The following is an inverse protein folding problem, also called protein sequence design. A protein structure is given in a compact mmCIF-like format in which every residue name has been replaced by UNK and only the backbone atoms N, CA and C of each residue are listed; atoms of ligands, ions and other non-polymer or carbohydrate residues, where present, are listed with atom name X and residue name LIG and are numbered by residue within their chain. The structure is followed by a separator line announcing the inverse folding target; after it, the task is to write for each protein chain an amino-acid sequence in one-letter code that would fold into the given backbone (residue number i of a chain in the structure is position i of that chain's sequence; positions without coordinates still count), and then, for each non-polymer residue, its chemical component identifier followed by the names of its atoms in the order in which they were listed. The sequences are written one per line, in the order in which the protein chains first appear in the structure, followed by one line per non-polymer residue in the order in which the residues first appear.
data_IF_365073201399
#
_entry.id   IF_365073201399
#
_cell.length_a   1.000
_cell.length_b   1.000
_cell.length_c   1.000
_cell.angle_alpha   90.00
_cell.angle_beta   90.00
_cell.angle_gamma   90.00
#
_symmetry.space_group_name_H-M   'P 1'
#
loop_
_entity.id
_entity.type
_entity.pdbx_description
1 polymer ?
#
# COMPACT_ATOMS: atom_id res chain seq x y z
N UNK A 1 17.69 -8.78 22.01
CA UNK A 1 17.59 -9.43 20.48
C UNK A 1 15.98 -9.31 19.58
N UNK A 2 16.01 -8.96 18.43
CA UNK A 2 15.05 -8.86 17.65
C UNK A 2 14.83 -10.33 17.50
N UNK A 3 13.66 -10.42 17.40
CA UNK A 3 13.00 -11.78 17.50
C UNK A 3 12.23 -12.13 16.00
N UNK A 4 12.52 -12.98 14.87
CA UNK A 4 12.07 -13.28 13.67
C UNK A 4 10.66 -12.87 14.06
N UNK A 5 9.99 -12.39 12.83
CA UNK A 5 8.89 -12.05 12.32
C UNK A 5 7.95 -14.01 12.36
N UNK A 6 6.80 -13.88 12.69
CA UNK A 6 6.65 -15.17 12.33
C UNK A 6 5.66 -14.95 11.03
N UNK A 7 5.32 -16.03 9.71
CA UNK A 7 5.04 -16.06 8.78
C UNK A 7 3.78 -16.98 8.49
N UNK A 8 2.64 -16.49 7.85
CA UNK A 8 1.42 -17.51 8.14
C UNK A 8 1.23 -17.40 6.63
N UNK A 9 0.83 -18.61 6.38
CA UNK A 9 -0.21 -18.99 4.72
C UNK A 9 -1.01 -19.33 4.97
N UNK A 10 -2.22 -18.51 4.87
CA UNK A 10 -3.75 -18.82 4.49
C UNK A 10 -4.01 -19.92 3.35
N UNK A 11 -4.71 -20.19 3.56
CA UNK A 11 -5.44 -21.60 2.36
C UNK A 11 -6.34 -20.77 1.89
N UNK A 12 -6.84 -19.74 1.84
CA UNK A 12 -7.70 -18.57 1.12
C UNK A 12 -7.06 -17.54 0.99
N UNK A 13 -7.10 -16.40 -0.11
CA UNK A 13 -6.80 -14.95 -0.34
C UNK A 13 -7.66 -14.24 0.53
N UNK A 14 -9.17 -14.23 0.73
CA UNK A 14 -10.26 -13.47 1.18
C UNK A 14 -9.38 -13.27 2.83
N UNK A 15 -9.36 -14.91 3.41
CA UNK A 15 -9.17 -15.16 4.62
C UNK A 15 -8.16 -14.18 5.25
N UNK A 16 -6.90 -13.95 4.52
CA UNK A 16 -5.76 -13.46 4.66
C UNK A 16 -6.34 -11.88 4.27
N UNK A 17 -7.09 -11.45 3.55
CA UNK A 17 -7.38 -9.99 3.12
C UNK A 17 -8.44 -9.71 4.64
N UNK A 18 -9.08 -10.35 5.01
CA UNK A 18 -10.34 -10.17 5.96
C UNK A 18 -9.23 -9.78 7.39
N UNK A 19 -8.46 -10.66 7.68
CA UNK A 19 -6.99 -10.50 8.73
C UNK A 19 -6.73 -9.28 8.58
N UNK A 20 -6.07 -8.93 7.64
CA UNK A 20 -5.41 -7.98 7.10
C UNK A 20 -6.49 -6.48 7.24
N UNK A 21 -7.07 -5.95 7.09
CA UNK A 21 -8.37 -5.21 7.22
C UNK A 21 -9.02 -4.83 8.47
N UNK A 22 -8.83 -6.07 9.15
CA UNK A 22 -9.28 -6.48 10.75
C UNK A 22 -8.16 -5.64 11.45
N UNK A 23 -7.03 -5.94 11.21
CA UNK A 23 -5.94 -5.60 11.99
C UNK A 23 -5.68 -3.86 11.48
N UNK A 24 -5.93 -3.48 10.72
CA UNK A 24 -5.84 -1.99 10.53
C UNK A 24 -7.09 -1.37 11.20
N UNK A 25 -8.14 -2.02 11.56
CA UNK A 25 -9.42 -1.42 12.65
C UNK A 25 -8.58 -1.54 13.68
N UNK A 26 -7.91 -2.15 14.12
CA UNK A 26 -8.01 -2.97 16.11
C UNK A 26 -6.53 -2.50 16.08
N UNK A 27 -5.99 -2.03 17.11
CA UNK A 27 -4.90 -2.08 17.73
C UNK A 27 -4.68 -3.35 18.81
N UNK A 28 -3.90 -4.15 18.08
CA UNK A 28 -3.73 -5.38 19.10
C UNK A 28 -2.25 -5.32 19.94
N UNK A 29 -2.91 -5.59 21.13
CA UNK A 29 -1.60 -5.51 21.92
C UNK A 29 -1.14 -7.37 22.45
N UNK A 30 -0.05 -7.34 22.86
CA UNK A 30 0.55 -8.74 23.53
C UNK A 30 -0.46 -9.40 24.47
N UNK A 31 -0.40 -8.69 24.80
CA UNK A 31 -1.77 -8.83 26.39
C UNK A 31 -3.15 -9.32 26.05
N UNK A 32 -3.76 -8.83 24.63
CA UNK A 32 -4.84 -9.29 24.09
C UNK A 32 -4.48 -10.81 23.63
N UNK A 33 -3.43 -11.77 23.25
CA UNK A 33 -3.17 -12.78 23.16
C UNK A 33 -2.49 -13.74 23.93
N UNK A 34 -2.27 -12.88 25.25
CA UNK A 34 -2.18 -13.73 26.36
C UNK A 34 -1.89 -13.12 27.72
N UNK A 35 -2.74 -12.69 28.91
CA UNK A 35 -2.49 -12.12 29.77
C UNK A 35 -1.24 -12.02 30.64
N UNK A 36 -0.19 -12.90 30.72
CA UNK A 36 1.09 -12.87 31.09
C UNK A 36 2.09 -12.23 30.26
N UNK A 37 1.79 -11.44 29.17
CA UNK A 37 3.18 -10.97 28.10
C UNK A 37 2.94 -9.55 28.61
N UNK A 38 4.46 -8.93 28.48
CA UNK A 38 4.53 -7.99 28.28
C UNK A 38 3.68 -6.87 27.58
N UNK A 39 3.70 -5.81 27.77
CA UNK A 39 2.27 -5.03 26.89
C UNK A 39 3.22 -4.41 26.07
N UNK A 40 2.97 -4.88 24.43
CA UNK A 40 3.43 -3.96 23.47
C UNK A 40 2.29 -4.29 22.41
N UNK A 41 2.80 -3.60 21.42
CA UNK A 41 1.85 -3.78 19.91
C UNK A 41 2.41 -4.54 19.20
N UNK A 42 0.95 -5.59 18.84
CA UNK A 42 1.58 -6.30 17.47
C UNK A 42 0.98 -6.22 16.75
N UNK A 43 1.48 -6.00 15.01
CA UNK A 43 1.84 -5.82 14.19
C UNK A 43 1.48 -6.98 13.22
N UNK A 44 0.10 -6.78 12.27
CA UNK A 44 0.11 -7.54 11.11
C UNK A 44 -0.24 -7.04 9.86
N UNK A 45 1.31 -7.93 9.32
CA UNK A 45 1.66 -7.25 7.78
C UNK A 45 1.58 -7.93 6.91
N UNK A 46 1.36 -8.10 5.40
CA UNK A 46 0.99 -8.47 4.18
C UNK A 46 3.17 -9.21 4.03
N UNK A 47 2.99 -10.43 4.17
CA UNK A 47 4.91 -11.06 3.40
C UNK A 47 4.91 -10.84 1.90
N UNK A 48 5.54 -9.34 1.99
CA UNK A 48 6.13 -9.03 0.59
C UNK A 48 7.36 -10.16 0.46
N UNK A 49 7.43 -10.51 -1.15
CA UNK A 49 8.79 -10.81 -1.68
C UNK A 49 10.03 -10.02 -1.84
N UNK A 50 11.15 -10.22 -1.75
CA UNK A 50 12.45 -9.56 -1.26
C UNK A 50 12.10 -8.19 -2.38
N UNK A 51 12.00 -8.26 -3.60
CA UNK A 51 11.92 -7.99 -4.95
C UNK A 51 10.54 -6.55 -4.43
N UNK A 52 9.38 -7.14 -4.06
CA UNK A 52 8.29 -5.75 -3.65
C UNK A 52 8.78 -5.21 -2.50
N UNK A 53 9.35 -5.95 -1.45
CA UNK A 53 9.72 -5.23 -0.36
C UNK A 53 10.57 -4.08 -0.96
N UNK A 54 11.41 -4.13 -1.78
CA UNK A 54 12.77 -3.28 -1.99
C UNK A 54 12.18 -2.04 -2.77
N UNK A 55 10.94 -2.77 -3.67
CA UNK A 55 9.93 -1.70 -4.65
C UNK A 55 9.17 -0.50 -3.50
N UNK A 56 8.57 -1.30 -2.49
CA UNK A 56 7.68 -0.76 -2.05
C UNK A 56 8.72 0.72 -0.73
N UNK A 57 9.74 0.26 -0.67
CA UNK A 57 10.55 0.88 0.32
C UNK A 57 10.83 2.06 -1.34
N UNK A 58 11.68 1.46 -2.01
CA UNK A 58 11.74 3.11 -3.27
C UNK A 58 10.38 3.85 -3.71
N UNK A 59 9.24 3.37 -3.59
CA UNK A 59 8.18 4.48 -4.01
C UNK A 59 7.57 5.26 -2.31
N UNK A 60 8.08 4.49 -1.12
CA UNK A 60 8.07 5.00 -0.06
C UNK A 60 8.50 6.68 0.36
N UNK A 61 10.05 6.06 -0.50
CA UNK A 61 11.13 7.18 -0.68
C UNK A 61 10.54 8.15 -1.25
N UNK A 62 9.88 8.18 -2.92
CA UNK A 62 9.12 9.40 -3.56
C UNK A 62 8.27 9.73 -2.86
N UNK A 63 7.09 9.49 -1.98
CA UNK A 63 6.48 9.96 -0.76
C UNK A 63 7.26 10.69 0.25
N UNK A 64 8.48 10.20 0.45
CA UNK A 64 8.94 11.57 1.44
C UNK A 64 9.61 12.54 0.94
N UNK A 65 9.96 12.40 -0.22
CA UNK A 65 10.37 13.20 -1.49
C UNK A 65 9.39 14.05 -2.14
N UNK A 66 8.29 13.77 -2.00
CA UNK A 66 7.00 14.46 -2.04
C UNK A 66 7.03 14.36 -3.88
N UNK A 67 7.90 13.57 -4.27
CA UNK A 67 7.32 13.53 -5.59
C UNK A 67 5.99 12.39 -6.31
N UNK A 68 5.26 11.62 -5.08
CA UNK A 68 4.52 10.46 -4.80
C UNK A 68 3.33 11.08 -3.72
N UNK A 69 2.17 11.26 -4.04
CA UNK A 69 1.26 11.64 -3.10
C UNK A 69 1.29 10.26 -1.72
N UNK A 70 0.91 8.99 -2.30
CA UNK A 70 0.79 7.77 -1.75
C UNK A 70 1.89 6.81 -2.41
N UNK A 71 2.31 5.38 -1.36
CA UNK A 71 2.46 4.34 -1.65
C UNK A 71 2.32 3.21 -0.72
N UNK A 72 1.71 2.29 -1.01
CA UNK A 72 0.97 1.15 -0.03
C UNK A 72 1.41 -0.17 -1.48
N UNK A 73 1.18 -1.59 -0.40
CA UNK A 73 0.73 -2.64 -1.08
C UNK A 73 -0.33 -2.94 -0.59
N UNK A 74 -0.86 -3.70 -1.23
CA UNK A 74 -2.44 -4.53 -1.73
C UNK A 74 -2.04 -5.97 -2.17
N UNK A 75 -2.65 -6.85 -1.49
CA UNK A 75 -2.59 -8.42 -2.49
C UNK A 75 -1.13 -9.18 -3.07
N UNK A 76 0.07 -8.55 -2.27
CA UNK A 76 1.55 -9.06 -2.72
C UNK A 76 2.10 -7.99 -3.83
N UNK A 77 0.93 -6.81 -4.26
CA UNK A 77 1.43 -5.66 -5.36
C UNK A 77 1.36 -4.20 -4.63
N UNK A 78 2.86 -3.55 -5.36
CA UNK A 78 2.81 -2.35 -5.25
C UNK A 78 2.10 -1.37 -5.91
N UNK A 79 1.66 -0.33 -5.19
CA UNK A 79 0.55 0.72 -5.63
C UNK A 79 0.95 2.27 -5.30
N UNK A 80 0.67 3.26 -6.13
CA UNK A 80 1.49 4.59 -5.66
C UNK A 80 0.31 5.26 -6.38
N UNK A 81 0.41 6.43 -6.22
CA UNK A 81 -0.45 7.99 -6.63
C UNK A 81 0.34 8.81 -6.64
N UNK A 82 0.20 9.42 -7.88
CA UNK A 82 1.62 10.84 -7.89
C UNK A 82 0.77 11.86 -7.49
N UNK A 83 -0.69 12.08 -7.21
CA UNK A 83 -1.51 13.38 -6.88
C UNK A 83 -1.97 12.66 -5.73
N UNK A 84 -2.98 13.52 -4.90
CA UNK A 84 -4.00 12.88 -4.15
C UNK A 84 -5.17 12.86 -5.22
N UNK A 85 -5.42 13.27 -6.25
CA UNK A 85 -6.57 12.64 -6.97
C UNK A 85 -6.29 12.09 -8.33
N UNK A 86 -5.10 11.74 -8.24
CA UNK A 86 -4.32 10.64 -9.37
C UNK A 86 -4.87 9.55 -8.90
N UNK A 87 -5.14 8.76 -9.97
CA UNK A 87 -5.58 7.07 -10.31
C UNK A 87 -4.51 6.16 -9.57
N UNK A 88 -5.15 5.18 -8.90
CA UNK A 88 -3.90 4.25 -8.26
C UNK A 88 -2.91 3.29 -9.53
N UNK A 89 -1.86 3.53 -9.52
CA UNK A 89 -1.23 2.75 -10.81
C UNK A 89 -0.37 1.57 -9.84
N UNK A 90 -0.63 0.61 -10.61
CA UNK A 90 0.42 -0.88 -10.34
C UNK A 90 1.95 -0.46 -10.72
N UNK A 91 2.54 -0.81 -9.71
CA UNK A 91 4.28 -0.64 -10.44
C UNK A 91 4.84 -2.66 -10.20
N UNK A 92 5.55 -2.62 -11.22
CA UNK A 92 5.87 -3.64 -11.47
C UNK A 92 7.78 -4.35 -11.07
N UNK A 93 8.07 -2.93 -11.83
CA UNK A 93 9.55 -3.18 -11.87
C UNK A 93 10.19 -2.42 -10.79
N UNK A 94 9.94 -1.09 -11.14
CA UNK A 94 10.51 0.45 -10.79
C UNK A 94 9.78 1.40 -10.95
N UNK A 95 10.27 2.30 -10.10
CA UNK A 95 9.18 3.59 -9.75
C UNK A 95 9.40 4.63 -11.37
N UNK A 96 10.41 4.71 -12.27
CA UNK A 96 10.56 4.98 -13.60
C UNK A 96 9.27 4.60 -14.28
N UNK A 97 8.70 3.74 -14.11
CA UNK A 97 7.39 3.17 -15.22
C UNK A 97 6.26 4.36 -14.62
N UNK A 98 6.67 5.14 -13.74
CA UNK A 98 5.97 6.54 -13.93
C UNK A 98 6.23 7.54 -14.93
N UNK A 99 7.42 7.70 -15.32
CA UNK A 99 7.82 8.91 -16.68
C UNK A 99 6.88 8.88 -17.47
N UNK A 100 6.41 7.84 -17.54
CA UNK A 100 5.54 7.69 -19.40
C UNK A 100 4.37 7.49 -19.02
N UNK A 101 3.44 8.18 -18.24
CA UNK A 101 2.09 8.28 -17.46
C UNK A 101 1.58 9.41 -17.79
N UNK A 102 2.60 10.73 -17.68
CA UNK A 102 2.43 11.70 -17.32
C UNK A 102 1.45 12.55 -18.59
N UNK A 103 1.15 11.87 -20.11
CA UNK A 103 0.86 12.24 -20.74
C UNK A 103 -0.53 11.57 -21.42
N UNK A 104 -1.37 12.31 -19.77
CA UNK A 104 -2.71 12.47 -20.41
C UNK A 104 -3.08 13.30 -20.48
N UNK A 105 -4.16 14.04 -21.86
CA UNK A 105 -4.57 15.27 -22.17
C UNK A 105 -5.71 15.56 -21.03
N UNK A 106 -5.65 16.22 -20.35
CA UNK A 106 -6.97 16.87 -19.71
C UNK A 106 -8.26 16.69 -20.49
N UNK A 107 -8.82 16.15 -20.45
CA UNK A 107 -10.30 16.37 -20.81
C UNK A 107 -10.59 17.81 -21.24
N UNK A 108 -10.64 18.19 -22.47
CA UNK A 108 -11.19 19.80 -22.30
C UNK A 108 -12.87 19.74 -22.05
N UNK A 109 -12.88 20.73 -21.27
CA UNK A 109 -14.28 20.94 -21.02
C UNK A 109 -15.29 21.14 -22.22
N UNK A 110 -16.38 20.10 -22.26
CA UNK A 110 -17.25 20.46 -23.24
C UNK A 110 -17.25 21.48 -24.00
N UNK A 111 -17.51 22.22 -24.81
CA UNK A 111 -17.75 23.61 -25.32
C UNK A 111 -19.10 23.76 -24.94
N UNK A 112 -19.55 25.13 -23.92
CA UNK A 112 -20.94 25.24 -23.69
C UNK A 112 -21.79 25.80 -25.21
N UNK A 113 -22.38 24.76 -25.74
CA UNK A 113 -23.55 25.34 -26.15
C UNK A 113 -24.36 26.31 -25.79
N UNK A 114 -24.61 27.56 -25.76
CA UNK A 114 -24.90 28.74 -26.29
C UNK A 114 -26.23 28.40 -26.80
N UNK A 115 -27.66 28.03 -26.51
CA UNK A 115 -28.77 27.89 -26.87
C UNK A 115 -29.19 29.36 -27.00
N UNK A 116 -29.52 30.25 -28.13
CA UNK A 116 -29.78 31.56 -28.14
C UNK A 116 -32.08 31.00 -27.89
#
# INVERSE_FOLDING_TARGET
RSHPSIVVQFARRTTRADWLASAKKKRIQTTDLYTSFTPGPVFINEHLTQHNKALLQHCKAGVRAKSLAYAWSKDGKVFVRVTQDSRAIRIYRSIQELDGLDHHPQAQPAPHSDTK
#
